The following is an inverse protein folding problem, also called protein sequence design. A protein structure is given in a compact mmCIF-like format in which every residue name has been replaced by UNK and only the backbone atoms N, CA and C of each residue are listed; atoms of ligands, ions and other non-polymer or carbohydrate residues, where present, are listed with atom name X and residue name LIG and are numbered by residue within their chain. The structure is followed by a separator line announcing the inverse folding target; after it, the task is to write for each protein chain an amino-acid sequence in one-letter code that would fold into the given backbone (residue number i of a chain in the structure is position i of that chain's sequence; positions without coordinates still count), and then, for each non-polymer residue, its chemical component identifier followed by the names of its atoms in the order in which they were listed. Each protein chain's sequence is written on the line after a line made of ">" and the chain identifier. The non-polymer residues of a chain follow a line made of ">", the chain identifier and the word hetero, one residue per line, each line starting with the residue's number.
data_IF_862601087840
#
_entry.id   IF_862601087840
#
_cell.length_a   1.000
_cell.length_b   1.000
_cell.length_c   1.000
_cell.angle_alpha   90.00
_cell.angle_beta   90.00
_cell.angle_gamma   90.00
#
_symmetry.space_group_name_H-M   'P 1'
#
loop_
_entity.id
_entity.type
_entity.pdbx_description
1 polymer ?
#
# COMPACT_ATOMS: atom_id res chain seq x y z
N UNK A 1 -7.80 -24.40 13.36
CA UNK A 1 -8.24 -22.78 13.26
C UNK A 1 -6.96 -22.41 12.39
N UNK A 2 -7.13 -21.25 11.61
CA UNK A 2 -6.45 -20.13 11.41
C UNK A 2 -5.58 -19.44 12.09
N UNK A 3 -4.15 -19.30 12.92
CA UNK A 3 -3.25 -18.88 13.51
C UNK A 3 -1.95 -18.13 13.38
N UNK A 4 -1.42 -17.53 13.53
CA UNK A 4 0.24 -17.01 13.14
C UNK A 4 0.95 -17.60 14.69
N UNK A 5 2.04 -18.47 14.23
CA UNK A 5 3.40 -18.51 15.02
C UNK A 5 4.41 -17.83 14.87
N UNK A 6 5.13 -17.32 15.99
CA UNK A 6 6.48 -16.68 15.96
C UNK A 6 7.63 -17.79 16.33
N UNK A 7 8.79 -17.96 15.83
CA UNK A 7 9.67 -18.27 15.95
C UNK A 7 10.30 -18.14 17.29
N UNK A 8 11.15 -19.08 18.15
CA UNK A 8 11.53 -18.92 19.43
C UNK A 8 12.75 -17.83 19.19
N UNK A 9 13.61 -17.86 17.86
CA UNK A 9 14.24 -16.43 17.97
C UNK A 9 13.81 -14.72 17.74
N UNK A 10 11.89 -14.81 17.30
CA UNK A 10 11.70 -13.80 16.92
C UNK A 10 11.67 -13.19 15.84
N UNK A 11 12.27 -14.45 14.89
CA UNK A 11 12.84 -13.79 13.11
C UNK A 11 11.65 -13.67 12.76
N UNK A 12 10.97 -14.61 12.49
CA UNK A 12 9.90 -15.55 11.71
C UNK A 12 8.64 -15.63 12.17
N UNK A 13 7.95 -15.03 11.60
CA UNK A 13 5.95 -15.09 10.98
C UNK A 13 6.26 -16.29 10.52
N UNK A 14 4.84 -17.68 10.99
CA UNK A 14 4.54 -18.69 9.94
C UNK A 14 2.98 -18.41 9.95
N UNK A 15 2.09 -18.27 9.01
CA UNK A 15 0.10 -18.73 9.22
C UNK A 15 0.27 -19.91 8.92
N UNK A 16 -0.54 -20.45 9.63
CA UNK A 16 -1.30 -21.70 9.49
C UNK A 16 -2.51 -21.72 9.49
N UNK A 17 -3.47 -23.01 8.83
CA UNK A 17 -4.87 -23.16 8.88
C UNK A 17 -4.77 -24.89 9.15
N UNK A 18 -4.62 -25.20 10.23
CA UNK A 18 -4.55 -26.52 10.62
C UNK A 18 -5.03 -26.68 12.61
N UNK A 19 -5.27 -27.95 12.69
CA UNK A 19 -5.24 -28.57 14.16
C UNK A 19 -3.98 -28.35 15.04
N UNK A 20 -3.15 -28.02 15.01
CA UNK A 20 -1.50 -28.00 15.43
C UNK A 20 -0.97 -27.12 16.56
N UNK A 21 -1.95 -26.26 16.76
CA UNK A 21 -1.68 -24.85 17.19
C UNK A 21 -1.09 -25.02 18.42
N UNK A 22 -1.47 -26.02 19.42
CA UNK A 22 -1.04 -26.73 20.96
C UNK A 22 0.56 -27.38 20.41
N UNK A 23 0.57 -27.51 19.79
CA UNK A 23 1.90 -28.42 19.45
C UNK A 23 2.73 -27.77 18.70
N UNK A 24 2.69 -26.66 18.79
CA UNK A 24 3.66 -25.28 17.93
C UNK A 24 4.42 -24.84 19.05
N UNK A 25 6.08 -24.77 18.89
CA UNK A 25 7.38 -24.36 19.70
C UNK A 25 7.00 -22.37 19.07
N UNK A 26 7.72 -21.68 20.01
CA UNK A 26 7.22 -20.00 20.17
C UNK A 26 5.90 -19.71 20.57
N UNK A 27 5.78 -18.43 20.14
CA UNK A 27 4.48 -17.85 20.90
C UNK A 27 3.41 -18.01 19.22
N UNK A 28 2.39 -18.22 19.81
CA UNK A 28 1.16 -18.22 19.06
C UNK A 28 0.03 -17.71 19.05
N UNK A 29 -0.47 -16.70 17.81
CA UNK A 29 -2.01 -15.72 18.15
C UNK A 29 -3.13 -16.47 17.36
N UNK A 30 -4.46 -16.61 17.60
CA UNK A 30 -5.42 -16.52 16.65
C UNK A 30 -5.75 -15.58 15.60
N UNK A 31 -5.77 -15.83 14.42
CA UNK A 31 -6.00 -14.98 13.84
C UNK A 31 -6.43 -13.57 13.72
N UNK A 32 -7.88 -14.00 14.55
CA UNK A 32 -8.65 -13.03 14.98
C UNK A 32 -8.03 -11.91 15.88
N UNK A 33 -7.19 -12.22 16.87
CA UNK A 33 -6.30 -11.91 17.71
C UNK A 33 -6.20 -10.46 17.63
N UNK A 34 -6.36 -9.49 18.51
CA UNK A 34 -6.05 -8.20 18.10
C UNK A 34 -5.69 -7.03 19.40
N UNK A 35 -4.87 -5.91 18.76
CA UNK A 35 -4.44 -5.24 19.79
C UNK A 35 -5.12 -3.81 19.34
N UNK A 36 -4.99 -2.80 20.18
CA UNK A 36 -5.19 -1.65 19.84
C UNK A 36 -4.47 -0.39 20.90
N UNK A 37 -4.90 0.16 19.62
CA UNK A 37 -3.57 1.75 19.79
C UNK A 37 -4.13 3.09 19.70
N UNK A 38 -4.22 4.32 20.17
CA UNK A 38 -5.22 5.05 20.12
C UNK A 38 -6.54 5.33 19.18
N UNK A 39 -6.95 4.49 19.35
CA UNK A 39 -8.28 3.99 18.75
C UNK A 39 -8.22 3.34 17.51
N UNK A 40 -7.37 3.02 16.85
CA UNK A 40 -6.89 1.89 16.30
C UNK A 40 -6.67 0.77 16.23
N UNK A 41 -7.02 -0.36 15.71
CA UNK A 41 -7.06 -1.73 15.69
C UNK A 41 -5.85 -2.72 15.06
N UNK A 42 -5.13 -3.32 15.61
CA UNK A 42 -4.08 -4.07 14.91
C UNK A 42 -3.79 -5.42 15.46
N UNK A 43 -3.60 -6.23 14.29
CA UNK A 43 -3.03 -7.85 14.84
C UNK A 43 -2.26 -7.80 15.74
N UNK A 44 -2.38 -8.53 16.60
CA UNK A 44 -1.51 -8.63 18.04
C UNK A 44 -0.07 -9.20 17.47
N UNK A 45 0.29 -9.90 16.52
CA UNK A 45 1.99 -9.67 16.16
C UNK A 45 2.12 -9.04 15.18
N UNK A 46 1.53 -7.71 15.05
CA UNK A 46 2.12 -7.02 13.91
C UNK A 46 2.47 -5.86 14.93
N UNK A 47 3.32 -4.83 14.24
CA UNK A 47 3.82 -3.67 14.91
C UNK A 47 2.73 -2.70 14.91
N UNK A 48 2.43 -1.34 15.33
CA UNK A 48 1.74 -0.69 14.95
C UNK A 48 2.38 1.05 14.41
N UNK A 49 1.34 2.19 14.25
CA UNK A 49 2.13 2.98 13.69
C UNK A 49 3.06 3.57 14.61
N UNK A 50 3.01 3.87 15.93
CA UNK A 50 4.32 4.20 17.00
C UNK A 50 5.01 3.16 17.45
N UNK A 51 4.44 2.14 17.13
CA UNK A 51 5.85 0.97 17.45
C UNK A 51 6.20 -0.39 16.39
N UNK A 52 7.28 0.06 16.08
CA UNK A 52 7.67 -0.98 15.18
C UNK A 52 8.06 -2.65 15.67
N UNK A 53 7.69 -3.49 15.00
CA UNK A 53 8.45 -4.57 14.81
C UNK A 53 9.75 -4.79 14.03
N UNK A 54 11.19 -4.89 15.24
CA UNK A 54 12.26 -4.61 14.57
C UNK A 54 12.97 -6.44 14.65
N UNK A 55 12.39 -6.87 14.90
CA UNK A 55 13.10 -8.07 15.05
C UNK A 55 12.45 -9.31 13.94
N UNK A 56 11.12 -9.04 13.21
CA UNK A 56 10.76 -10.43 11.97
C UNK A 56 11.55 -9.66 10.93
N UNK A 57 12.09 -10.66 10.21
CA UNK A 57 12.73 -10.50 9.35
C UNK A 57 12.18 -11.68 7.30
N UNK A 58 11.55 -12.33 8.45
CA UNK A 58 11.13 -13.43 7.46
C UNK A 58 9.36 -13.82 7.72
N UNK A 59 8.65 -13.45 7.04
CA UNK A 59 6.91 -14.13 6.70
C UNK A 59 7.10 -15.39 5.88
N UNK A 60 6.39 -16.00 6.55
CA UNK A 60 5.77 -17.48 5.51
C UNK A 60 4.19 -17.92 5.33
N UNK A 61 3.72 -18.28 4.55
CA UNK A 61 2.40 -19.04 4.83
C UNK A 61 2.60 -20.39 4.20
N UNK A 62 2.13 -21.27 5.25
CA UNK A 62 2.38 -22.60 5.14
C UNK A 62 1.64 -22.87 3.90
N UNK A 63 1.46 -23.59 3.47
CA UNK A 63 0.45 -24.64 2.61
C UNK A 63 -1.20 -24.87 2.91
N UNK A 64 -0.63 -25.18 4.42
CA UNK A 64 -1.83 -25.83 4.63
C UNK A 64 -2.72 -24.18 4.91
N UNK A 65 -2.64 -23.03 4.84
CA UNK A 65 -3.30 -21.78 4.66
C UNK A 65 -3.96 -21.16 3.26
N UNK A 66 -3.93 -22.56 2.67
CA UNK A 66 -4.56 -22.05 1.22
C UNK A 66 -5.77 -22.11 0.97
N UNK A 67 -6.34 -23.19 2.10
CA UNK A 67 -7.80 -23.18 2.67
C UNK A 67 -8.33 -22.42 3.44
N UNK A 68 -7.61 -21.30 3.99
CA UNK A 68 -8.05 -20.33 4.82
C UNK A 68 -8.34 -18.96 4.10
N UNK A 69 -9.77 -18.31 4.23
CA UNK A 69 -10.49 -17.13 3.70
C UNK A 69 -10.60 -16.33 4.25
N UNK A 70 -8.97 -15.35 4.34
CA UNK A 70 -9.58 -14.11 5.04
C UNK A 70 -10.58 -13.36 4.55
N UNK A 71 -11.12 -12.44 5.79
CA UNK A 71 -12.27 -11.01 5.24
C UNK A 71 -11.18 -10.06 5.31
N UNK A 72 -9.94 -9.72 6.21
CA UNK A 72 -9.36 -8.65 6.10
C UNK A 72 -7.69 -9.28 6.25
N UNK A 73 -6.77 -8.54 5.23
CA UNK A 73 -5.52 -8.80 5.89
C UNK A 73 -5.05 -7.18 6.70
N UNK A 74 -5.79 -6.04 6.69
CA UNK A 74 -5.42 -4.77 7.48
C UNK A 74 -4.58 -5.02 8.54
N UNK A 75 -3.36 -4.31 8.30
CA UNK A 75 -2.13 -4.06 9.24
C UNK A 75 -1.94 -5.53 9.38
N UNK A 76 -1.69 -6.28 8.74
CA UNK A 76 -1.18 -7.80 8.96
C UNK A 76 0.74 -7.32 8.96
N UNK A 77 1.28 -6.59 8.61
CA UNK A 77 2.89 -6.38 8.39
C UNK A 77 2.75 -4.92 8.65
N UNK A 78 1.79 -4.12 9.46
CA UNK A 78 2.25 -3.18 9.85
C UNK A 78 3.25 -2.85 10.50
N UNK A 79 4.37 -1.80 10.04
CA UNK A 79 5.79 -1.59 10.97
C UNK A 79 6.70 -2.80 11.14
N UNK A 80 6.80 -3.32 10.40
CA UNK A 80 7.85 -4.62 9.98
C UNK A 80 9.29 -4.04 9.00
N UNK A 81 9.41 -3.02 10.03
CA UNK A 81 11.07 -2.51 9.24
C UNK A 81 12.04 -3.50 8.70
N UNK A 82 12.30 -4.62 9.62
CA UNK A 82 13.35 -5.96 9.01
C UNK A 82 12.86 -6.76 8.20
N UNK A 83 11.61 -6.70 7.77
CA UNK A 83 11.30 -7.84 6.75
C UNK A 83 12.15 -7.50 5.92
N UNK A 84 12.19 -9.11 5.42
CA UNK A 84 13.44 -9.10 4.24
C UNK A 84 11.85 -9.81 3.06
N UNK A 85 11.53 -10.69 3.70
CA UNK A 85 11.10 -11.79 2.99
C UNK A 85 9.83 -12.20 3.38
N UNK A 86 8.91 -12.07 2.32
CA UNK A 86 7.29 -13.06 2.62
C UNK A 86 6.75 -14.40 1.33
N UNK A 87 7.19 -15.66 2.00
CA UNK A 87 7.23 -16.50 1.33
C UNK A 87 5.94 -17.60 1.40
N UNK A 88 5.98 -18.57 0.19
CA UNK A 88 4.43 -19.16 0.59
C UNK A 88 3.36 -18.12 -0.18
N UNK A 89 3.42 -16.87 -0.50
CA UNK A 89 2.27 -16.14 -0.88
C UNK A 89 1.29 -16.54 -1.45
N UNK A 90 1.14 -17.62 -2.51
CA UNK A 90 0.81 -18.50 -3.10
C UNK A 90 -0.31 -19.20 -2.25
N UNK A 91 -0.21 -19.72 -0.76
CA UNK A 91 -1.04 -20.18 -0.33
C UNK A 91 -2.15 -19.19 0.73
N UNK A 92 -1.84 -18.06 0.67
CA UNK A 92 -2.45 -16.82 0.67
C UNK A 92 -3.84 -16.53 -0.08
N UNK A 93 -5.20 -17.28 0.27
CA UNK A 93 -6.20 -17.09 -0.80
C UNK A 93 -7.07 -15.44 -0.77
N UNK A 94 -7.29 -14.11 -0.78
CA UNK A 94 -7.20 -12.73 -0.60
C UNK A 94 -8.80 -13.11 -1.02
N UNK A 95 -9.47 -13.87 -1.80
CA UNK A 95 -10.81 -13.62 -2.45
C UNK A 95 -12.04 -12.98 -1.72
N UNK A 96 -12.27 -13.37 -0.26
CA UNK A 96 -13.19 -12.58 0.65
C UNK A 96 -12.48 -11.28 0.57
N UNK A 97 -10.89 -10.68 1.15
CA UNK A 97 -10.27 -9.45 1.02
C UNK A 97 -11.21 -8.70 1.01
N UNK A 98 -11.79 -7.70 1.55
CA UNK A 98 -12.38 -5.97 1.52
C UNK A 98 -11.93 -5.19 1.83
N UNK A 99 -10.65 -5.79 2.84
CA UNK A 99 -10.14 -4.19 3.68
C UNK A 99 -8.36 -4.92 3.79
N UNK A 100 -7.69 -4.04 2.72
CA UNK A 100 -6.00 -4.50 2.93
C UNK A 100 -5.15 -3.31 3.16
N UNK A 101 -5.89 -2.16 4.07
CA UNK A 101 -5.52 -1.09 4.53
C UNK A 101 -4.16 -1.22 5.25
N UNK A 102 -3.09 -0.22 5.21
CA UNK A 102 -1.73 -0.85 5.87
C UNK A 102 -1.03 -1.92 6.01
N UNK A 103 -1.67 -2.99 5.16
CA UNK A 103 -1.14 -4.46 5.16
C UNK A 103 0.46 -4.39 5.56
N UNK A 104 1.29 -3.70 4.28
CA UNK A 104 2.95 -3.53 4.56
C UNK A 104 3.44 -2.19 5.31
N UNK A 105 2.35 -1.29 5.85
CA UNK A 105 2.68 -0.14 5.75
C UNK A 105 4.04 -0.27 6.69
N UNK A 106 5.10 0.61 6.57
CA UNK A 106 6.23 0.51 7.51
C UNK A 106 7.38 -0.27 7.17
N UNK A 107 7.36 -1.14 5.96
CA UNK A 107 7.89 -2.28 5.29
C UNK A 107 9.08 -1.71 4.58
N UNK A 108 9.99 -1.09 5.52
CA UNK A 108 11.09 0.13 4.70
C UNK A 108 12.22 -1.03 4.47
N UNK A 109 12.11 -2.37 5.06
CA UNK A 109 13.37 -3.90 4.72
C UNK A 109 12.89 -4.44 3.35
N UNK A 110 12.18 -4.31 2.96
CA UNK A 110 11.55 -5.30 1.52
C UNK A 110 11.81 -4.39 0.29
N UNK A 111 12.71 -5.09 -0.23
CA UNK A 111 13.40 -4.92 -1.74
C UNK A 111 12.47 -5.27 -2.46
N UNK A 112 12.10 -6.42 -2.82
CA UNK A 112 10.45 -6.66 -3.26
C UNK A 112 9.87 -7.34 -2.80
N UNK A 113 8.46 -7.68 -3.68
CA UNK A 113 7.32 -8.25 -2.80
C UNK A 113 6.47 -8.79 -4.22
N UNK A 114 6.09 -10.18 -3.91
CA UNK A 114 5.56 -10.56 -4.91
C UNK A 114 3.96 -10.74 -4.38
N UNK A 115 3.28 -10.18 -5.58
CA UNK A 115 1.61 -9.69 -5.28
C UNK A 115 1.26 -10.75 -6.45
N UNK A 116 1.81 -11.89 -7.12
CA UNK A 116 0.76 -12.67 -8.26
C UNK A 116 -0.28 -13.12 -8.01
N UNK A 117 -0.18 -13.29 -6.73
CA UNK A 117 -1.77 -13.92 -6.20
C UNK A 117 -2.43 -13.31 -5.40
N UNK A 118 -2.61 -12.29 -5.69
CA UNK A 118 -2.92 -10.72 -4.89
C UNK A 118 -4.77 -10.70 -5.54
N UNK A 119 -5.35 -11.65 -5.37
CA UNK A 119 -6.97 -11.34 -6.10
C UNK A 119 -7.74 -10.24 -4.86
N UNK A 120 -8.07 -9.00 -5.98
CA UNK A 120 -8.05 -7.88 -4.94
C UNK A 120 -9.56 -7.57 -5.35
N UNK A 121 -10.96 -8.48 -6.03
CA UNK A 121 -11.27 -8.12 -6.75
C UNK A 121 -12.39 -7.62 -5.90
N UNK A 122 -12.49 -7.72 -4.45
CA UNK A 122 -13.91 -7.51 -3.35
C UNK A 122 -12.84 -6.43 -2.43
N UNK A 123 -11.38 -5.49 -3.00
CA UNK A 123 -11.04 -5.31 -1.62
C UNK A 123 -11.90 -3.17 -2.15
N UNK A 124 -12.20 -2.79 -0.95
CA UNK A 124 -12.97 -1.43 -1.32
C UNK A 124 -11.95 -0.26 -0.77
N UNK A 125 -10.96 -1.22 0.42
CA UNK A 125 -9.96 -0.24 0.96
C UNK A 125 -8.30 -0.59 0.88
N UNK A 126 -7.65 0.28 -0.09
CA UNK A 126 -6.39 0.08 -0.13
C UNK A 126 -5.13 1.21 0.59
N UNK A 127 -5.67 1.95 1.45
CA UNK A 127 -5.49 2.96 1.93
C UNK A 127 -3.95 2.78 2.84
N UNK A 128 -2.45 3.14 2.39
CA UNK A 128 -1.57 3.69 3.23
C UNK A 128 -0.77 1.83 3.11
N UNK A 129 -1.66 0.86 1.98
CA UNK A 129 -1.15 -0.32 2.10
C UNK A 129 0.47 -0.72 1.76
N UNK A 130 1.16 0.44 1.19
CA UNK A 130 2.59 -0.03 0.84
C UNK A 130 3.18 1.57 1.55
N UNK A 131 2.75 2.13 2.31
CA UNK A 131 2.90 3.52 2.45
C UNK A 131 4.62 3.14 3.65
N UNK A 132 5.27 3.89 3.24
CA UNK A 132 6.98 3.38 3.86
C UNK A 132 7.77 2.48 3.57
N UNK A 133 7.39 1.40 2.77
CA UNK A 133 8.00 0.62 1.27
C UNK A 133 9.27 1.86 1.06
N UNK A 134 10.15 2.22 1.75
CA UNK A 134 10.85 3.15 1.24
C UNK A 134 12.04 1.71 0.23
N UNK A 135 12.51 0.66 0.59
CA UNK A 135 13.18 -0.51 0.22
C UNK A 135 12.96 -1.15 -1.54
N UNK A 136 11.79 -0.53 -1.41
CA UNK A 136 10.93 -1.18 -3.13
C UNK A 136 11.67 -0.20 -3.83
N UNK A 137 12.05 -0.74 -5.34
CA UNK A 137 12.57 -0.43 -6.45
C UNK A 137 11.67 -0.32 -7.44
N UNK A 138 11.03 -1.68 -7.35
CA UNK A 138 9.95 -1.82 -8.10
C UNK A 138 8.41 -2.59 -7.48
N UNK A 139 7.67 -2.41 -8.36
CA UNK A 139 5.82 -3.32 -7.66
C UNK A 139 5.53 -3.28 -9.02
N UNK A 140 4.80 -5.24 -8.93
CA UNK A 140 4.37 -5.58 -9.69
C UNK A 140 2.93 -5.57 -9.41
N UNK A 141 2.01 -4.73 -9.90
CA UNK A 141 0.45 -4.93 -9.21
C UNK A 141 -0.67 -4.95 -10.89
N UNK A 142 0.12 -5.61 -11.89
CA UNK A 142 -0.45 -6.41 -12.83
C UNK A 142 -1.79 -6.82 -12.81
N UNK A 143 -1.50 -7.70 -11.54
CA UNK A 143 -3.51 -8.55 -11.12
C UNK A 143 -3.92 -7.88 -9.66
N UNK A 144 -3.82 -6.48 -9.60
CA UNK A 144 -4.73 -5.51 -9.14
C UNK A 144 -6.70 -5.17 -9.82
N UNK A 145 -6.97 -5.98 -9.37
CA UNK A 145 -8.24 -5.50 -9.67
C UNK A 145 -9.14 -4.41 -9.07
N UNK A 146 -8.81 -3.18 -8.93
CA UNK A 146 -9.52 -1.83 -8.38
C UNK A 146 -10.43 -1.14 -8.55
N UNK A 147 -11.21 -2.33 -8.83
CA UNK A 147 -13.02 -1.66 -9.68
C UNK A 147 -13.61 -1.19 -8.38
N UNK A 148 -13.62 -2.26 -7.22
CA UNK A 148 -14.20 -1.64 -6.15
C UNK A 148 -13.71 -0.54 -5.07
N UNK A 149 -12.43 0.03 -4.98
CA UNK A 149 -11.72 0.28 -4.21
C UNK A 149 -12.28 2.12 -4.16
N UNK A 150 -12.58 2.23 -3.58
CA UNK A 150 -12.89 3.60 -2.41
C UNK A 150 -11.92 4.61 -2.13
N UNK A 151 -11.19 4.00 -1.58
CA UNK A 151 -9.97 4.66 -1.12
C UNK A 151 -8.46 3.90 -1.11
N UNK A 152 -7.70 5.41 -1.90
CA UNK A 152 -6.08 4.77 -2.62
C UNK A 152 -5.13 5.85 -1.03
N UNK A 153 -6.02 6.16 -0.48
CA UNK A 153 -5.01 7.55 0.37
C UNK A 153 -3.84 6.64 1.21
N UNK A 154 -2.90 8.09 0.26
CA UNK A 154 -1.51 7.38 0.78
C UNK A 154 -0.45 5.92 0.40
N UNK A 155 -1.18 5.19 -0.62
CA UNK A 155 -1.18 3.76 -0.70
C UNK A 155 0.44 4.00 -1.07
N UNK A 156 0.97 4.32 -1.77
CA UNK A 156 2.58 4.26 -2.16
C UNK A 156 3.06 5.55 -1.58
N UNK A 157 2.71 6.68 -0.37
CA UNK A 157 3.23 7.67 0.63
C UNK A 157 4.78 6.79 1.11
N UNK A 158 5.63 7.99 1.19
CA UNK A 158 6.89 7.36 1.24
C UNK A 158 7.72 6.13 0.46
N UNK A 159 7.31 5.59 -0.88
CA UNK A 159 8.16 5.01 -1.22
C UNK A 159 8.83 5.40 -2.08
N UNK A 160 10.05 5.85 -1.22
CA UNK A 160 11.29 6.76 -1.87
C UNK A 160 12.39 5.88 -2.49
N UNK A 161 12.46 4.74 -2.62
CA UNK A 161 12.81 4.10 -3.22
C UNK A 161 12.58 3.76 -5.08
N UNK A 162 10.77 3.34 -5.04
CA UNK A 162 10.35 3.58 -6.43
C UNK A 162 11.09 4.15 -7.28
N UNK A 163 11.60 3.27 -8.74
CA UNK A 163 11.89 4.09 -9.59
C UNK A 163 11.52 4.21 -11.16
N UNK A 164 9.99 3.28 -11.11
CA UNK A 164 9.14 2.74 -11.67
C UNK A 164 7.79 2.01 -11.46
N UNK A 165 7.04 2.36 -11.60
CA UNK A 165 5.22 2.57 -11.27
C UNK A 165 4.06 2.22 -11.97
N UNK A 166 4.12 0.97 -12.48
CA UNK A 166 2.86 0.86 -13.50
C UNK A 166 1.19 0.71 -12.77
N UNK A 167 0.57 1.65 -12.93
CA UNK A 167 -0.82 1.99 -12.47
C UNK A 167 -1.73 1.91 -13.73
N UNK A 168 -1.39 1.49 -14.80
CA UNK A 168 -2.39 1.62 -16.19
C UNK A 168 -3.81 1.39 -16.08
N UNK A 169 -3.75 0.27 -15.44
CA UNK A 169 -4.58 -0.82 -15.43
C UNK A 169 -5.75 -0.17 -14.00
N UNK A 170 -4.70 0.19 -13.30
CA UNK A 170 -6.15 0.43 -11.78
C UNK A 170 -7.38 1.58 -12.66
N UNK A 171 -8.54 0.79 -12.10
CA UNK A 171 -10.46 1.59 -12.64
C UNK A 171 -10.09 2.02 -11.25
N UNK A 172 -9.87 3.55 -10.97
CA UNK A 172 -10.29 4.54 -10.06
C UNK A 172 -12.22 5.49 -10.18
N UNK A 173 -12.79 4.73 -10.66
CA UNK A 173 -14.07 5.20 -11.07
C UNK A 173 -15.10 5.27 -9.70
N UNK A 174 -14.54 4.06 -8.48
CA UNK A 174 -15.19 4.28 -7.42
C UNK A 174 -14.24 5.27 -6.46
N UNK A 175 -13.25 5.74 -6.79
CA UNK A 175 -11.98 6.24 -5.82
C UNK A 175 -12.89 7.49 -5.64
N UNK A 176 -12.54 7.83 -4.27
CA UNK A 176 -13.28 8.90 -3.46
C UNK A 176 -11.44 9.56 -2.70
N UNK A 177 -10.97 8.84 -2.42
CA UNK A 177 -9.82 9.24 -1.29
C UNK A 177 -8.87 8.90 -1.94
N UNK A 178 -7.83 10.22 -2.84
CA UNK A 178 -6.09 10.12 -3.13
C UNK A 178 -5.50 10.98 -2.65
N UNK A 179 -5.93 11.06 -0.96
CA UNK A 179 -5.03 11.99 -0.66
C UNK A 179 -3.60 11.74 -0.37
N UNK A 180 -2.45 12.28 -0.88
CA UNK A 180 -0.80 11.91 -0.70
C UNK A 180 -0.67 10.35 -1.59
N UNK A 181 -1.70 9.85 -2.40
CA UNK A 181 -1.40 8.29 -2.71
C UNK A 181 -0.16 8.27 -3.58
N UNK A 182 1.04 8.83 -3.82
CA UNK A 182 2.13 9.48 -3.98
C UNK A 182 3.44 10.14 -3.41
N UNK A 183 3.20 10.79 -2.50
CA UNK A 183 3.79 11.38 -1.61
C UNK A 183 5.13 11.33 -1.12
N UNK A 184 6.03 11.57 -1.31
CA UNK A 184 7.11 11.29 -1.17
C UNK A 184 7.78 10.74 -2.04
N UNK A 185 7.12 9.95 -3.35
CA UNK A 185 7.90 9.41 -3.86
C UNK A 185 9.38 9.80 -4.58
N UNK A 186 10.24 10.31 -4.16
CA UNK A 186 11.21 11.00 -4.72
C UNK A 186 12.09 10.84 -5.76
N UNK A 187 12.35 9.12 -5.88
CA UNK A 187 12.82 8.81 -7.41
C UNK A 187 11.93 8.52 -8.45
N UNK A 188 10.71 8.35 -8.62
CA UNK A 188 10.05 8.05 -9.84
C UNK A 188 9.99 9.12 -10.27
N UNK A 189 10.18 9.19 -11.97
CA UNK A 189 10.53 10.51 -13.15
C UNK A 189 9.28 10.68 -13.73
N UNK A 190 8.60 9.46 -14.04
CA UNK A 190 7.24 9.67 -14.27
C UNK A 190 6.03 9.10 -13.65
N UNK A 191 4.97 9.28 -13.97
CA UNK A 191 3.84 8.67 -14.32
C UNK A 191 2.47 8.54 -14.98
N UNK A 192 2.21 7.46 -15.38
CA UNK A 192 0.91 7.57 -16.46
C UNK A 192 -0.14 7.23 -15.51
N UNK A 193 -0.88 8.02 -15.57
CA UNK A 193 -2.39 8.48 -14.97
C UNK A 193 -3.68 9.02 -15.82
N UNK A 194 -3.48 8.54 -17.19
CA UNK A 194 -3.81 9.41 -18.02
C UNK A 194 -5.31 8.61 -18.21
N UNK A 195 -5.59 7.82 -17.56
CA UNK A 195 -7.03 6.57 -17.39
C UNK A 195 -7.52 6.67 -16.12
N UNK A 196 -6.97 7.48 -15.04
CA UNK A 196 -7.61 7.67 -14.20
C UNK A 196 -8.96 8.96 -14.37
N UNK A 197 -10.36 8.23 -13.79
CA UNK A 197 -11.13 8.68 -13.73
C UNK A 197 -11.56 9.38 -12.08
N UNK A 198 -11.63 10.58 -12.04
CA UNK A 198 -11.71 11.49 -10.73
C UNK A 198 -12.81 12.47 -10.76
N UNK A 199 -13.99 11.44 -11.11
CA UNK A 199 -15.15 12.53 -11.39
C UNK A 199 -15.78 12.30 -9.69
N UNK A 200 -15.72 11.09 -8.82
CA UNK A 200 -16.03 10.61 -7.78
C UNK A 200 -15.17 11.07 -6.33
N UNK A 201 -13.59 11.53 -6.97
CA UNK A 201 -12.54 11.86 -6.15
C UNK A 201 -13.17 13.25 -5.36
N UNK A 202 -12.97 13.23 -4.09
CA UNK A 202 -13.14 14.28 -3.08
C UNK A 202 -12.05 15.41 -2.60
N UNK A 203 -10.72 14.88 -2.56
CA UNK A 203 -9.70 14.40 -2.29
C UNK A 203 -8.34 14.38 -2.78
N UNK A 204 -7.72 14.89 -3.32
CA UNK A 204 -6.03 14.45 -3.83
C UNK A 204 -5.44 15.55 -3.27
N UNK A 205 -5.24 16.49 -2.16
CA UNK A 205 -4.46 17.10 -1.59
C UNK A 205 -2.77 16.03 -1.91
N UNK A 206 -1.99 16.98 -1.36
CA UNK A 206 -0.72 16.42 -1.61
C UNK A 206 -0.29 15.32 -2.68
N UNK A 207 -1.39 14.41 -3.53
CA UNK A 207 -0.76 13.64 -4.38
C UNK A 207 0.28 13.08 -4.46
N UNK A 208 1.13 14.12 -5.38
CA UNK A 208 2.32 13.89 -5.70
C UNK A 208 3.05 14.65 -5.10
N UNK A 209 2.85 15.64 -3.37
CA UNK A 209 3.66 16.31 -3.01
C UNK A 209 4.76 15.43 -3.05
N UNK A 210 6.46 16.60 -2.62
CA UNK A 210 7.85 15.90 -2.69
C UNK A 210 8.28 14.64 -3.64
N UNK A 211 7.32 14.76 -4.78
CA UNK A 211 7.97 14.35 -6.10
C UNK A 211 8.99 14.13 -6.95
N UNK A 212 10.37 15.07 -5.51
CA UNK A 212 11.04 15.89 -6.67
C UNK A 212 12.00 15.33 -7.45
N UNK A 213 11.66 13.64 -8.46
CA UNK A 213 12.26 13.42 -9.13
C UNK A 213 11.45 13.98 -10.79
N UNK A 214 10.08 13.53 -10.22
CA UNK A 214 9.11 13.56 -10.97
C UNK A 214 9.32 14.97 -12.26
N UNK A 215 9.50 14.27 -13.31
CA UNK A 215 9.62 15.48 -14.56
C UNK A 215 8.42 15.45 -15.18
N UNK A 216 7.15 14.32 -15.37
CA UNK A 216 6.23 13.98 -15.96
C UNK A 216 5.03 13.50 -15.38
N UNK A 217 4.01 14.03 -15.04
CA UNK A 217 2.70 13.63 -15.34
C UNK A 217 1.74 13.23 -16.42
N UNK A 218 1.03 12.06 -17.01
CA UNK A 218 0.69 11.94 -18.08
C UNK A 218 -0.63 12.08 -17.47
N UNK A 219 -1.43 12.70 -18.18
CA UNK A 219 -3.45 13.10 -17.68
C UNK A 219 -4.05 13.09 -19.06
N UNK A 220 -4.92 12.47 -19.64
CA UNK A 220 -5.68 12.66 -20.48
C UNK A 220 -7.24 14.16 -20.39
N UNK A 221 -7.23 14.26 -18.83
CA UNK A 221 -8.59 14.92 -18.94
C UNK A 221 -8.07 16.38 -17.70
N UNK A 222 -8.79 17.65 -18.15
CA UNK A 222 -8.40 18.08 -16.96
C UNK A 222 -9.35 17.54 -15.56
N UNK A 223 -8.24 17.40 -14.20
CA UNK A 223 -9.02 17.51 -13.28
C UNK A 223 -9.70 18.15 -12.17
N UNK A 224 -10.78 17.91 -12.05
CA UNK A 224 -11.67 18.79 -11.32
C UNK A 224 -11.94 17.96 -9.42
N UNK A 225 -11.07 18.63 -8.83
CA UNK A 225 -11.36 17.83 -6.67
C UNK A 225 -11.61 19.50 -6.14
N UNK A 226 -12.69 19.05 -5.29
CA UNK A 226 -12.75 19.84 -4.12
C UNK A 226 -11.56 20.25 -3.03
N UNK A 227 -10.94 19.40 -2.99
CA UNK A 227 -9.96 19.67 -2.19
C UNK A 227 -8.73 19.36 -3.35
N UNK A 228 -7.92 20.02 -3.36
CA UNK A 228 -6.46 19.37 -3.92
C UNK A 228 -5.08 20.31 -3.54
N UNK A 229 -5.17 21.00 -2.53
CA UNK A 229 -3.96 21.56 -1.86
C UNK A 229 -2.91 20.81 -1.60
N UNK A 230 -1.69 21.38 -1.91
CA UNK A 230 -0.01 20.82 -1.91
C UNK A 230 -0.06 19.76 -2.95
N UNK A 231 -0.91 19.43 -4.01
CA UNK A 231 -0.88 18.44 -5.12
C UNK A 231 0.62 17.86 -5.57
N UNK A 232 1.20 19.13 -6.12
CA UNK A 232 2.46 19.17 -6.70
C UNK A 232 3.49 19.92 -5.65
N UNK A 233 2.79 20.42 -4.64
CA UNK A 233 3.97 20.92 -3.61
C UNK A 233 5.57 20.19 -3.81
N UNK A 234 6.87 20.68 -4.01
CA UNK A 234 7.91 20.03 -3.91
C UNK A 234 8.19 19.18 -5.39
N UNK A 235 7.39 19.22 -6.21
CA UNK A 235 7.74 18.37 -7.50
C UNK A 235 8.55 19.77 -8.39
N UNK A 236 9.65 20.05 -8.33
CA UNK A 236 10.43 21.17 -8.74
C UNK A 236 10.88 20.86 -10.07
N UNK A 237 11.14 19.72 -10.24
CA UNK A 237 11.45 19.02 -11.49
C UNK A 237 10.39 19.14 -13.24
N UNK A 238 8.90 18.96 -12.50
CA UNK A 238 7.76 18.88 -13.06
C UNK A 238 7.88 19.70 -14.41
N UNK A 239 7.99 18.98 -15.62
CA UNK A 239 7.73 20.00 -17.11
C UNK A 239 6.40 19.63 -17.32
N UNK A 240 5.62 20.56 -18.23
CA UNK A 240 4.71 20.76 -18.68
C UNK A 240 4.25 21.84 -19.68
N UNK A 241 2.95 21.85 -20.36
CA UNK A 241 2.70 22.99 -21.31
C UNK A 241 2.99 24.67 -19.96
N UNK A 242 2.54 24.35 -18.85
CA UNK A 242 2.97 25.18 -17.79
C UNK A 242 4.39 25.43 -16.95
N UNK A 243 5.01 26.03 -16.80
CA UNK A 243 5.98 25.76 -15.84
C UNK A 243 5.56 25.82 -14.47
N UNK A 244 6.70 24.63 -13.36
CA UNK A 244 6.15 24.54 -12.38
C UNK A 244 6.36 26.32 -11.78
N UNK A 245 5.25 26.69 -10.83
CA UNK A 245 5.13 27.13 -9.95
C UNK A 245 4.74 27.42 -8.29
N UNK A 246 5.42 27.62 -7.21
CA UNK A 246 5.61 27.12 -5.90
C UNK A 246 3.85 28.08 -5.19
N UNK A 247 3.40 28.51 -6.18
CA UNK A 247 2.42 29.23 -5.71
C UNK A 247 1.04 28.45 -6.57
N UNK A 248 1.04 27.92 -6.87
CA UNK A 248 -0.08 26.84 -8.36
C UNK A 248 0.36 25.59 -7.72
N UNK A 249 0.10 25.15 -7.18
CA UNK A 249 0.07 23.15 -6.54
C UNK A 249 -0.69 22.43 -6.54
N UNK A 250 -1.78 23.27 -7.43
CA UNK A 250 -3.31 22.71 -6.80
C UNK A 250 -3.44 21.92 -8.10
N UNK A 251 -4.50 20.95 -8.38
CA UNK A 251 -5.50 20.11 -9.68
C UNK A 251 -5.05 21.05 -10.37
N UNK A 252 -5.56 22.39 -11.06
CA UNK A 252 -5.29 23.41 -12.00
C UNK A 252 -4.02 22.75 -12.49
N UNK A 253 -2.97 22.57 -12.19
CA UNK A 253 -1.84 22.49 -12.81
C UNK A 253 -1.80 21.04 -13.62
N UNK A 254 -2.50 19.98 -13.28
CA UNK A 254 -3.01 18.71 -13.99
C UNK A 254 -3.82 18.94 -15.60
N UNK A 255 -4.13 20.58 -15.87
CA UNK A 255 -5.39 20.59 -16.74
C UNK A 255 -4.60 20.86 -18.31
N UNK A 256 -4.81 19.45 -19.34
CA UNK A 256 -3.69 19.69 -20.38
C UNK A 256 -3.95 20.76 -21.05
N UNK A 257 -4.69 21.80 -21.09
CA UNK A 257 -5.27 23.16 -21.82
C UNK A 257 -3.99 24.46 -21.30
N UNK A 258 -3.68 23.71 -19.94
CA UNK A 258 -2.92 25.07 -19.31
C UNK A 258 -1.24 24.56 -18.73
#
# INVERSE_FOLDING_TARGET
>A
EAYVAQSADKTTLTFYYDDQRATRTGTTWGIEETKKERGYTFPVWAGTWAVADSTTTRVVFDASFRDFRPTTTAEWFCNYRELKQVEGVEYLNPQNVTDMRGMFWGCSGLTSLDLSNFNTQNVTDMSFMFSGCSGLTSLDLSHFNTQNVTSMESMFQNCSGLTSLDVSHFNTQNVKYMYGMFWDCRRLPSLDVSHFNTQKVIDMSRMFSDCSALTTVNSNTAWQCPQSEEMFAGCTKLKGAVAYDESKTDAKMANPET
#
